data_IF_506405705469
#
_entry.id   IF_506405705469
#
_cell.length_a   1.000
_cell.length_b   1.000
_cell.length_c   1.000
_cell.angle_alpha   90.00
_cell.angle_beta   90.00
_cell.angle_gamma   90.00
#
_symmetry.space_group_name_H-M   'P 1'
#
loop_
_entity.id
_entity.type
_entity.pdbx_description
1 polymer ?
#
# COMPACT_ATOMS: atom_id res chain seq x y z
N UNK A 1 14.77 11.60 -9.11
CA UNK A 1 14.41 10.38 -8.78
C UNK A 1 13.89 10.56 -7.48
N UNK A 2 12.72 9.49 -7.25
CA UNK A 2 12.11 9.75 -6.35
C UNK A 2 12.54 8.92 -5.06
N UNK A 3 12.81 9.82 -4.19
CA UNK A 3 13.22 8.99 -2.61
C UNK A 3 12.02 7.67 -1.93
N UNK A 4 11.99 7.15 -2.64
CA UNK A 4 11.11 5.64 -1.74
C UNK A 4 11.21 6.04 -0.22
N UNK A 5 10.49 6.84 0.32
CA UNK A 5 10.50 6.54 2.24
C UNK A 5 9.85 5.40 2.68
N UNK A 6 10.79 4.28 2.79
CA UNK A 6 10.60 3.50 3.79
C UNK A 6 9.52 3.71 4.97
N UNK A 7 8.32 3.65 4.72
CA UNK A 7 7.97 3.78 6.55
C UNK A 7 8.23 2.75 7.56
N UNK A 8 9.67 3.24 8.58
CA UNK A 8 10.25 2.52 9.47
C UNK A 8 9.42 2.16 10.96
N UNK A 9 8.76 1.84 11.42
CA UNK A 9 8.14 2.10 12.58
C UNK A 9 9.27 2.87 13.45
N UNK A 10 8.90 4.02 13.58
CA UNK A 10 9.62 4.85 14.28
C UNK A 10 8.74 5.00 15.57
N UNK A 11 10.08 4.80 16.95
CA UNK A 11 9.11 5.45 18.58
C UNK A 11 8.31 4.48 19.20
N UNK A 12 9.07 3.35 19.58
CA UNK A 12 8.45 3.11 21.22
C UNK A 12 9.53 1.61 21.83
N UNK A 13 10.74 2.68 22.57
CA UNK A 13 11.68 2.18 23.00
C UNK A 13 11.71 2.71 24.39
N UNK A 14 11.00 3.36 25.15
CA UNK A 14 11.18 4.55 26.40
C UNK A 14 10.99 3.71 27.66
N UNK A 15 12.19 2.33 27.83
CA UNK A 15 12.43 1.62 29.05
C UNK A 15 13.64 1.06 28.64
N UNK A 16 14.73 2.00 29.07
CA UNK A 16 16.27 1.00 28.76
C UNK A 16 16.83 -0.27 29.34
N UNK A 17 15.63 -0.74 30.00
CA UNK A 17 15.89 -2.21 30.28
C UNK A 17 15.73 -3.18 29.07
N UNK A 18 14.46 -3.03 27.76
CA UNK A 18 13.80 -3.90 27.22
C UNK A 18 14.69 -3.70 25.72
N UNK A 19 15.32 -2.54 25.15
CA UNK A 19 16.61 -2.73 24.10
C UNK A 19 17.49 -3.58 24.27
N UNK A 20 18.41 -3.60 25.15
CA UNK A 20 19.04 -5.01 25.48
C UNK A 20 18.30 -6.39 24.97
N UNK A 21 17.39 -6.68 25.82
CA UNK A 21 16.71 -7.94 25.37
C UNK A 21 15.59 -7.89 23.94
N UNK A 22 15.28 -6.77 23.34
CA UNK A 22 14.97 -6.59 21.99
C UNK A 22 16.06 -6.80 20.76
N UNK A 23 17.53 -6.12 21.25
CA UNK A 23 19.02 -6.27 20.38
C UNK A 23 19.06 -7.71 20.66
N UNK A 24 19.07 -8.53 21.80
CA UNK A 24 19.70 -10.03 21.82
C UNK A 24 18.66 -10.63 20.55
N UNK A 25 16.96 -10.36 20.72
CA UNK A 25 15.99 -11.20 19.87
C UNK A 25 16.19 -10.93 18.49
N UNK A 26 16.33 -9.52 18.54
CA UNK A 26 16.79 -8.87 17.46
C UNK A 26 18.08 -10.07 16.43
N UNK A 27 19.15 -9.67 17.22
CA UNK A 27 20.44 -10.28 16.67
C UNK A 27 20.26 -11.68 16.69
N UNK A 28 19.23 -12.55 17.46
CA UNK A 28 18.74 -13.61 17.09
C UNK A 28 18.35 -14.43 15.79
N UNK A 29 17.31 -13.22 15.61
CA UNK A 29 16.41 -13.12 14.45
C UNK A 29 17.02 -12.53 12.92
N UNK A 30 18.24 -11.78 13.47
CA UNK A 30 19.32 -11.36 12.30
C UNK A 30 20.39 -11.94 11.71
N UNK A 31 21.14 -12.41 12.73
CA UNK A 31 22.23 -13.34 12.50
C UNK A 31 22.02 -14.39 11.45
N UNK A 32 20.94 -15.18 11.03
CA UNK A 32 20.54 -16.04 10.12
C UNK A 32 21.19 -14.82 8.57
N UNK A 33 21.95 -14.74 8.58
CA UNK A 33 22.44 -13.87 6.95
C UNK A 33 22.21 -14.35 6.03
N UNK A 34 21.24 -14.71 5.32
CA UNK A 34 20.96 -14.84 3.95
C UNK A 34 19.50 -14.27 4.08
N UNK A 35 19.12 -13.03 3.29
CA UNK A 35 17.82 -12.91 3.05
C UNK A 35 17.35 -14.11 2.08
N UNK A 36 16.76 -15.15 2.99
CA UNK A 36 15.90 -15.94 1.93
C UNK A 36 15.01 -15.23 0.37
N UNK A 37 14.97 -16.28 -0.36
CA UNK A 37 14.36 -15.95 -1.66
C UNK A 37 13.27 -15.33 -0.93
N UNK A 38 12.39 -15.95 -0.70
CA UNK A 38 10.87 -16.01 0.31
C UNK A 38 10.82 -14.10 0.91
N UNK A 39 11.67 -13.79 1.70
CA UNK A 39 11.65 -12.70 2.04
C UNK A 39 11.88 -11.68 1.07
N UNK A 40 12.86 -11.78 -0.05
CA UNK A 40 12.95 -11.02 -0.84
C UNK A 40 11.64 -10.65 -1.72
N UNK A 41 10.48 -11.76 -1.76
CA UNK A 41 9.48 -11.85 -2.70
C UNK A 41 8.53 -10.87 -1.54
N UNK A 42 8.46 -11.10 -0.21
CA UNK A 42 8.20 -10.60 0.55
C UNK A 42 7.80 -9.27 0.46
N UNK A 43 8.70 -8.67 0.49
CA UNK A 43 9.53 -7.22 0.55
C UNK A 43 9.18 -6.37 -0.92
N UNK A 44 9.20 -7.66 -2.18
CA UNK A 44 8.77 -7.00 -3.52
C UNK A 44 7.52 -6.58 -3.78
N UNK A 45 6.66 -7.71 -3.19
CA UNK A 45 5.43 -7.48 -3.24
C UNK A 45 4.50 -6.20 -3.32
N UNK A 46 4.24 -5.92 -4.96
CA UNK A 46 3.27 -4.74 -4.66
C UNK A 46 2.16 -5.32 -5.34
N UNK A 47 0.97 -4.52 -5.27
CA UNK A 47 -0.27 -5.04 -5.78
C UNK A 47 -0.60 -4.71 -6.86
N UNK A 48 -0.85 -5.69 -7.96
CA UNK A 48 -1.28 -5.45 -9.45
C UNK A 48 -2.25 -4.89 -10.04
N UNK A 49 -1.91 -3.50 -10.93
CA UNK A 49 -3.26 -3.32 -11.63
C UNK A 49 -4.70 -4.41 -12.01
N UNK A 50 -5.39 -4.31 -11.31
CA UNK A 50 -6.55 -4.96 -11.53
C UNK A 50 -6.99 -5.71 -10.40
N UNK A 51 -5.61 -6.25 -9.52
CA UNK A 51 -5.94 -6.95 -8.38
C UNK A 51 -7.03 -6.40 -7.42
N UNK A 52 -7.88 -7.26 -6.72
CA UNK A 52 -8.45 -7.20 -5.35
C UNK A 52 -7.71 -6.85 -4.10
N UNK A 53 -7.90 -6.04 -3.11
CA UNK A 53 -7.59 -5.57 -1.94
C UNK A 53 -7.19 -7.29 -1.17
N UNK A 54 -8.14 -8.13 -1.21
CA UNK A 54 -8.18 -9.80 -0.93
C UNK A 54 -7.69 -10.11 -1.65
N UNK A 55 -7.25 -10.42 -2.21
CA UNK A 55 -6.41 -11.49 -2.80
C UNK A 55 -5.03 -10.98 -2.92
N UNK A 56 -4.77 -9.25 -2.78
CA UNK A 56 -3.36 -8.91 -2.65
C UNK A 56 -2.76 -9.15 -0.76
N UNK A 57 -4.05 -8.58 -0.08
CA UNK A 57 -4.18 -9.50 1.09
C UNK A 57 -3.14 -10.68 1.54
N UNK A 58 -4.05 -11.80 0.82
CA UNK A 58 -3.73 -13.19 0.87
C UNK A 58 -2.51 -13.73 0.13
N UNK A 59 -1.98 -13.13 -0.58
CA UNK A 59 -0.93 -13.39 -1.39
C UNK A 59 0.29 -13.01 -0.40
N UNK A 60 0.03 -11.92 0.29
CA UNK A 60 0.77 -11.15 1.10
C UNK A 60 0.92 -12.24 2.49
N UNK A 61 0.19 -12.56 2.96
CA UNK A 61 0.33 -13.29 4.31
C UNK A 61 0.86 -14.53 3.60
N UNK A 62 0.51 -15.46 3.08
CA UNK A 62 1.14 -16.45 2.42
C UNK A 62 2.61 -16.37 2.31
N UNK A 63 3.26 -15.07 1.47
CA UNK A 63 4.62 -14.76 1.48
C UNK A 63 5.20 -14.38 2.98
N UNK A 64 4.82 -13.90 3.28
CA UNK A 64 4.81 -13.67 5.09
C UNK A 64 5.49 -15.30 5.81
N UNK A 65 4.54 -16.08 5.51
CA UNK A 65 4.82 -17.32 5.76
C UNK A 65 5.83 -18.26 5.77
N UNK A 66 5.85 -18.12 4.29
CA UNK A 66 7.23 -18.51 3.77
C UNK A 66 8.86 -17.39 4.00
N UNK A 67 8.18 -16.77 4.09
CA UNK A 67 9.83 -15.51 4.24
C UNK A 67 10.07 -15.63 5.62
N UNK A 68 9.09 -15.88 6.72
CA UNK A 68 8.87 -15.98 8.33
C UNK A 68 8.96 -17.53 8.66
N UNK A 69 9.87 -18.33 9.75
CA UNK A 69 9.14 -19.57 10.19
C UNK A 69 8.71 -19.01 11.24
N UNK A 70 7.35 -19.34 11.56
CA UNK A 70 6.47 -19.91 13.14
C UNK A 70 7.19 -19.87 14.19
N UNK A 71 7.60 -19.64 15.06
CA UNK A 71 8.65 -20.27 16.55
C UNK A 71 7.53 -21.65 17.00
N UNK A 72 8.71 -22.19 17.03
CA UNK A 72 8.28 -24.06 17.57
C UNK A 72 8.33 -23.49 18.92
N UNK A 73 6.82 -23.85 19.95
CA UNK A 73 6.52 -23.91 21.48
C UNK A 73 6.91 -25.39 21.70
N UNK A 74 7.99 -26.37 22.12
CA UNK A 74 7.82 -27.69 22.37
C UNK A 74 6.88 -28.40 23.63
N UNK A 75 5.87 -28.95 24.03
CA UNK A 75 5.43 -29.24 25.35
C UNK A 75 6.36 -29.40 26.20
N UNK A 76 5.73 -28.41 27.26
CA UNK A 76 7.02 -28.99 28.52
C UNK A 76 6.38 -30.03 29.37
N UNK A 77 7.25 -31.08 29.51
CA UNK A 77 7.44 -31.99 30.42
C UNK A 77 6.93 -31.93 31.73
N UNK A 78 6.15 -32.54 32.38
CA UNK A 78 5.70 -32.57 33.45
C UNK A 78 6.77 -32.39 34.62
N UNK A 79 7.64 -33.01 34.38
CA UNK A 79 9.01 -33.37 35.26
C UNK A 79 10.33 -32.67 34.90
N UNK A 80 10.09 -31.76 33.69
CA UNK A 80 10.81 -30.33 33.18
C UNK A 80 11.55 -29.75 34.86
N UNK A 81 12.86 -29.64 34.40
CA UNK A 81 14.16 -28.63 35.05
C UNK A 81 14.10 -27.62 34.78
N UNK A 82 14.32 -26.69 35.51
CA UNK A 82 14.43 -25.37 36.11
C UNK A 82 14.82 -24.81 34.48
N UNK A 83 16.26 -25.32 34.20
CA UNK A 83 16.19 -24.88 32.51
C UNK A 83 15.45 -24.81 31.16
N UNK A 84 14.56 -26.26 31.77
CA UNK A 84 13.76 -26.38 30.49
C UNK A 84 12.40 -25.69 30.64
N UNK A 85 11.97 -24.72 31.91
CA UNK A 85 10.92 -24.45 32.31
C UNK A 85 11.79 -22.52 31.60
N UNK A 86 12.82 -22.14 31.72
CA UNK A 86 13.10 -21.13 31.30
C UNK A 86 12.83 -21.24 29.91
N UNK A 87 13.76 -22.26 28.75
CA UNK A 87 13.65 -22.37 27.59
C UNK A 87 12.47 -22.26 27.04
N UNK A 88 11.41 -23.32 27.63
CA UNK A 88 10.09 -22.89 27.06
C UNK A 88 9.61 -21.75 27.39
N UNK A 89 9.58 -21.13 28.34
CA UNK A 89 8.78 -19.16 28.55
C UNK A 89 9.51 -18.70 27.43
N UNK A 90 11.01 -18.77 26.39
CA UNK A 90 11.43 -18.14 26.15
C UNK A 90 10.75 -18.52 24.58
N UNK A 91 10.49 -19.40 24.09
CA UNK A 91 9.94 -20.34 23.34
C UNK A 91 8.19 -19.63 23.28
N UNK A 92 7.78 -19.37 24.21
CA UNK A 92 6.44 -18.92 24.08
C UNK A 92 6.27 -17.46 23.96
N UNK A 93 7.43 -16.64 24.71
CA UNK A 93 7.49 -15.09 24.44
C UNK A 93 7.87 -15.40 22.78
N UNK A 94 8.85 -16.08 22.55
CA UNK A 94 9.06 -15.74 20.91
C UNK A 94 7.83 -15.88 19.82
N UNK A 95 7.00 -16.84 20.31
CA UNK A 95 5.25 -17.04 19.31
C UNK A 95 4.50 -15.74 20.16
N UNK A 96 4.64 -15.15 20.86
CA UNK A 96 4.13 -13.97 21.30
C UNK A 96 4.27 -12.69 20.28
N UNK A 97 5.60 -12.83 20.57
CA UNK A 97 6.56 -11.45 19.61
C UNK A 97 5.78 -11.64 18.09
N UNK A 98 6.44 -13.05 17.66
CA UNK A 98 5.96 -13.11 16.25
C UNK A 98 4.61 -12.97 15.92
N UNK A 99 3.31 -13.50 16.83
CA UNK A 99 2.11 -13.49 16.32
C UNK A 99 1.61 -11.56 16.60
N UNK A 100 2.49 -10.79 17.23
CA UNK A 100 2.49 -9.28 17.70
C UNK A 100 2.67 -8.51 16.18
N UNK A 101 3.83 -8.64 16.04
CA UNK A 101 4.57 -8.57 14.84
C UNK A 101 4.52 -8.85 13.26
N UNK A 102 3.98 -10.20 13.10
CA UNK A 102 3.17 -10.61 11.77
C UNK A 102 2.64 -9.88 11.35
N UNK A 103 1.11 -9.16 12.21
CA UNK A 103 -0.10 -8.33 11.82
C UNK A 103 0.71 -6.86 11.39
N UNK A 104 1.51 -6.36 12.15
CA UNK A 104 2.34 -4.87 11.76
C UNK A 104 3.06 -5.20 10.37
N UNK A 105 3.99 -6.12 10.42
CA UNK A 105 4.90 -6.27 8.75
C UNK A 105 3.94 -6.36 7.86
N UNK A 106 2.93 -7.45 8.03
CA UNK A 106 2.00 -7.41 6.37
C UNK A 106 1.21 -6.36 6.44
N UNK A 107 0.91 -5.35 7.63
CA UNK A 107 0.36 -4.03 7.19
C UNK A 107 0.83 -3.24 6.45
N UNK A 108 2.28 -2.74 7.18
CA UNK A 108 2.89 -2.04 6.62
C UNK A 108 3.85 -2.24 5.16
N UNK A 109 3.84 -4.00 4.69
CA UNK A 109 4.36 -4.25 3.63
C UNK A 109 2.94 -4.23 2.66
N UNK A 110 1.53 -4.31 3.34
CA UNK A 110 0.47 -4.15 2.13
C UNK A 110 0.52 -2.43 1.53
N UNK A 111 0.90 -1.72 2.96
CA UNK A 111 -0.10 -0.20 2.84
C UNK A 111 1.73 0.25 1.55
N UNK A 112 2.61 -0.38 1.60
CA UNK A 112 4.03 0.29 1.04
C UNK A 112 3.41 -0.10 -0.78
N UNK A 113 3.04 -1.98 -0.29
CA UNK A 113 2.68 -2.07 -2.36
C UNK A 113 1.95 -1.51 -2.28
N UNK A 114 0.57 -0.56 -2.32
CA UNK A 114 -0.41 0.17 -2.83
C UNK A 114 0.13 0.96 -3.68
N UNK A 115 -0.57 1.87 -4.78
CA UNK A 115 -0.80 2.83 -5.50
C UNK A 115 -0.02 4.31 -4.81
N UNK A 116 0.64 5.29 -5.31
CA UNK A 116 1.16 5.79 -4.68
C UNK A 116 0.08 6.84 -4.28
N UNK A 117 -1.22 7.39 -4.72
CA UNK A 117 -2.07 8.64 -4.27
C UNK A 117 -2.78 7.73 -2.87
N UNK A 118 -3.39 6.02 -2.94
CA UNK A 118 -3.30 5.58 -1.52
C UNK A 118 -2.63 5.50 -0.63
N UNK A 119 -1.35 4.96 -0.85
CA UNK A 119 -0.19 5.31 0.11
C UNK A 119 -0.23 6.39 1.44
N UNK A 120 0.51 7.64 0.39
CA UNK A 120 0.24 9.03 1.13
C UNK A 120 -0.97 9.35 1.94
N UNK A 121 -1.90 8.72 1.27
CA UNK A 121 -3.74 9.07 1.95
C UNK A 121 -3.76 8.53 3.66
N UNK A 122 -3.17 6.68 3.69
CA UNK A 122 -3.07 6.14 5.05
C UNK A 122 -1.64 6.26 5.65
N UNK A 123 -0.53 6.84 5.14
CA UNK A 123 0.48 7.32 5.82
C UNK A 123 1.02 8.34 7.01
N UNK A 124 -0.29 9.36 6.31
CA UNK A 124 -0.88 10.77 7.22
C UNK A 124 -1.83 10.34 8.52
N UNK A 125 -2.18 9.14 8.73
CA UNK A 125 -2.85 8.95 9.55
C UNK A 125 -2.14 8.22 10.48
N UNK A 126 -1.84 8.85 11.99
CA UNK A 126 -1.01 8.71 12.87
C UNK A 126 -1.41 7.38 13.44
N UNK A 127 -2.52 6.89 13.50
CA UNK A 127 -3.16 5.51 13.79
C UNK A 127 -3.02 4.79 13.06
N UNK A 128 -2.37 4.67 11.94
CA UNK A 128 -2.53 2.94 11.04
C UNK A 128 -1.77 2.14 11.15
N UNK A 129 -0.92 2.17 11.71
CA UNK A 129 -0.31 1.32 12.70
C UNK A 129 -1.20 0.25 13.91
N UNK A 130 -2.07 1.20 14.17
CA UNK A 130 -2.98 0.99 15.55
C UNK A 130 -4.30 0.15 15.04
N UNK A 131 -4.14 0.16 13.40
CA UNK A 131 -5.52 -0.29 13.25
C UNK A 131 -5.91 -1.65 12.51
N UNK A 132 -6.61 -2.41 12.53
CA UNK A 132 -6.58 -3.84 11.81
C UNK A 132 -6.64 -3.44 10.93
N UNK A 133 -6.25 -5.04 10.00
CA UNK A 133 -5.80 -4.97 8.42
C UNK A 133 -7.40 -5.11 8.27
N UNK A 134 -8.10 -5.71 8.38
CA UNK A 134 -9.43 -5.77 8.21
C UNK A 134 -10.09 -3.82 8.09
N UNK A 135 -9.92 -3.19 8.90
CA UNK A 135 -10.20 -1.69 9.01
C UNK A 135 -9.45 -0.64 8.18
N UNK A 136 -8.30 -1.17 7.71
CA UNK A 136 -7.23 -0.64 6.65
C UNK A 136 -8.17 -1.08 5.01
N UNK A 137 -8.43 -2.04 5.61
CA UNK A 137 -8.69 -2.61 4.03
C UNK A 137 -10.49 -1.88 3.55
N UNK A 138 -11.19 -1.85 4.35
CA UNK A 138 -12.50 -0.97 4.46
C UNK A 138 -12.54 -0.44 4.28
N UNK A 139 -11.17 0.76 4.56
CA UNK A 139 -11.07 2.30 4.66
C UNK A 139 -10.45 2.71 3.22
N UNK A 140 -9.74 1.82 2.33
CA UNK A 140 -9.03 1.69 0.93
C UNK A 140 -10.35 1.69 -0.10
N UNK A 141 -11.16 0.21 0.55
CA UNK A 141 -12.10 0.38 -0.34
C UNK A 141 -13.05 1.48 -0.81
N UNK A 142 -13.50 1.94 0.06
CA UNK A 142 -14.02 3.37 0.26
C UNK A 142 -13.34 4.44 -0.36
N UNK A 143 -11.93 4.93 -0.15
CA UNK A 143 -11.22 5.85 -0.83
C UNK A 143 -11.62 5.57 -2.67
N UNK A 144 -11.02 4.07 -2.86
CA UNK A 144 -11.19 3.53 -4.35
C UNK A 144 -12.42 4.29 -5.36
N UNK A 145 -13.82 3.74 -4.24
CA UNK A 145 -14.98 4.20 -4.69
C UNK A 145 -15.27 5.38 -5.03
N UNK A 146 -14.81 6.55 -4.25
CA UNK A 146 -14.86 7.65 -3.98
C UNK A 146 -14.38 8.74 -4.93
N UNK A 147 -13.09 7.71 -5.30
CA UNK A 147 -11.94 8.40 -6.75
C UNK A 147 -12.52 7.72 -7.51
N UNK A 148 -13.12 6.53 -7.95
CA UNK A 148 -14.11 5.98 -8.91
C UNK A 148 -15.03 7.05 -9.73
N UNK A 149 -15.78 7.47 -8.37
CA UNK A 149 -16.69 7.97 -8.66
C UNK A 149 -16.25 9.88 -9.64
N UNK A 150 -15.19 10.32 -8.86
CA UNK A 150 -15.11 11.45 -8.78
C UNK A 150 -14.26 11.56 -10.60
N UNK A 151 -13.55 10.63 -11.05
CA UNK A 151 -13.21 9.89 -11.98
C UNK A 151 -13.66 10.03 -13.30
N UNK A 152 -15.47 9.46 -13.07
CA UNK A 152 -16.64 9.36 -13.64
C UNK A 152 -17.09 10.66 -13.83
N UNK A 153 -17.39 11.45 -12.87
CA UNK A 153 -17.82 12.51 -12.71
C UNK A 153 -17.14 13.79 -13.82
N UNK A 154 -15.59 13.78 -13.40
CA UNK A 154 -14.95 14.68 -14.42
C UNK A 154 -15.00 14.09 -16.05
N UNK A 155 -14.85 12.91 -16.33
CA UNK A 155 -14.83 11.86 -17.60
C UNK A 155 -16.37 12.91 -18.14
N UNK A 156 -17.76 12.34 -17.66
CA UNK A 156 -18.74 13.11 -18.08
C UNK A 156 -18.93 14.65 -18.14
N UNK A 157 -18.51 15.16 -17.44
CA UNK A 157 -18.19 16.91 -17.43
C UNK A 157 -17.56 16.99 -18.72
N UNK A 158 -16.31 16.84 -18.99
CA UNK A 158 -15.32 16.95 -20.25
C UNK A 158 -15.99 16.39 -21.55
N UNK A 159 -16.74 14.73 -21.83
CA UNK A 159 -17.85 14.12 -22.13
C UNK A 159 -19.53 15.85 -22.78
N UNK A 160 -19.83 16.04 -22.49
CA UNK A 160 -21.07 17.02 -22.47
C UNK A 160 -20.30 18.54 -22.36
N UNK A 161 -19.50 18.64 -22.40
CA UNK A 161 -18.60 20.24 -22.68
C UNK A 161 -18.19 20.12 -23.88
N UNK A 162 -17.80 18.87 -24.61
CA UNK A 162 -17.23 18.67 -25.73
C UNK A 162 -19.10 18.97 -26.93
N UNK A 163 -19.85 18.10 -26.21
CA UNK A 163 -21.25 18.21 -26.94
C UNK A 163 -21.71 19.62 -27.52
N UNK A 164 -21.60 20.64 -26.13
CA UNK A 164 -22.16 21.88 -26.09
C UNK A 164 -21.54 22.33 -27.35
N UNK A 165 -20.15 22.06 -27.58
CA UNK A 165 -19.34 23.27 -28.94
C UNK A 165 -19.52 22.57 -30.27
N UNK A 166 -20.17 21.46 -30.39
CA UNK A 166 -20.70 21.12 -31.82
C UNK A 166 -21.55 21.81 -33.00
N UNK A 167 -22.67 21.97 -31.67
CA UNK A 167 -23.90 22.78 -31.64
C UNK A 167 -23.71 24.15 -32.34
N UNK A 168 -22.60 24.93 -32.12
CA UNK A 168 -22.42 26.04 -32.32
C UNK A 168 -21.78 26.68 -33.75
N UNK A 169 -21.42 25.78 -34.55
CA UNK A 169 -20.80 25.89 -35.46
C UNK A 169 -21.46 26.00 -37.04
N UNK A 170 -22.94 26.03 -37.15
CA UNK A 170 -23.99 26.65 -37.98
C UNK A 170 -24.68 27.59 -37.91
N UNK A 171 -23.48 28.55 -38.39
CA UNK A 171 -23.92 29.73 -39.11
C UNK A 171 -22.97 31.15 -39.07
N UNK A 172 -21.98 30.72 -40.08
CA UNK A 172 -21.09 32.17 -40.10
C UNK A 172 -21.45 32.45 -42.16
N UNK A 173 -22.65 32.77 -42.62
CA UNK A 173 -22.48 33.99 -43.82
C UNK A 173 -22.00 33.56 -44.59
N UNK A 174 -23.30 33.28 -46.07
CA UNK A 174 -22.97 32.91 -47.03
C UNK A 174 -22.89 34.55 -47.44
N UNK A 175 -22.41 35.42 -47.57
CA UNK A 175 -22.51 36.57 -48.46
C UNK A 175 -21.34 36.68 -49.35
N UNK A 176 -22.28 36.28 -50.96
CA UNK A 176 -21.59 36.71 -51.91
C UNK A 176 -20.92 38.37 -51.98
N UNK A 177 -19.81 38.33 -52.19
CA UNK A 177 -19.63 39.62 -53.17
C UNK A 177 -19.42 39.86 -54.49
N UNK A 178 -20.53 40.29 -55.20
CA UNK A 178 -20.55 40.97 -56.35
C UNK A 178 -19.64 41.80 -56.69
N UNK A 179 -18.15 41.17 -57.92
CA UNK A 179 -17.65 42.24 -58.54
C UNK A 179 -18.36 43.42 -59.37
N UNK A 180 -17.71 44.45 -59.10
CA UNK A 180 -17.96 45.39 -60.02
C UNK A 180 -16.89 45.92 -61.35
N UNK A 181 -17.47 45.62 -62.74
CA UNK A 181 -16.58 45.76 -63.32
C UNK A 181 -15.87 46.73 -63.86
N UNK A 182 -14.95 47.20 -64.14
CA UNK A 182 -14.44 48.99 -64.50
C UNK A 182 -14.09 48.61 -65.56
N UNK A 183 -14.93 48.78 -66.75
CA UNK A 183 -15.08 49.54 -68.33
C UNK A 183 -14.62 50.91 -67.80
N UNK A 184 -12.73 51.28 -68.15
CA UNK A 184 -12.61 52.91 -68.99
C UNK A 184 -11.78 52.64 -69.97
N UNK A 185 -12.58 53.58 -71.22
CA UNK A 185 -12.34 53.38 -72.43
C UNK A 185 -11.35 55.02 -72.11
N UNK A 186 -10.57 55.45 -73.52
CA UNK A 186 -9.57 55.93 -74.15
C UNK A 186 -10.22 57.88 -73.65
N UNK A 187 -9.73 58.33 -73.14
CA UNK A 187 -8.83 59.52 -74.05
C UNK A 187 -7.58 59.78 -73.61
#
# INVERSE_FOLDING_TARGET
MGSNKTVLPENKFSGEEDIREFLRDFEIFVAVKEWSDYKKEFNARNRKDGETLHSYLSDLRLSYERAYSLPIVDPLPVDANADRKIEHAQQERALVFYNRRKDEDILCQFVNGLGKELREVLIRQDDLLKKSVESVLKQISTLEEEQGVTRKISAAQRAGKLQSHVDGAQNVEEVAHQQPSLENKLD
#
